data_IF_176907305617
#
_entry.id   IF_176907305617
#
_cell.length_a   1.000
_cell.length_b   1.000
_cell.length_c   1.000
_cell.angle_alpha   90.00
_cell.angle_beta   90.00
_cell.angle_gamma   90.00
#
_symmetry.space_group_name_H-M   'P 1'
#
loop_
_entity.id
_entity.type
_entity.pdbx_description
1 polymer ?
#
# COMPACT_ATOMS: atom_id res chain seq x y z
N UNK A 1 -12.96 -15.29 3.06
CA UNK A 1 -11.80 -14.35 4.00
C UNK A 1 -10.88 -14.68 4.02
N UNK A 2 -9.69 -14.52 3.35
CA UNK A 2 -8.55 -14.85 3.14
C UNK A 2 -7.89 -14.25 3.60
N UNK A 3 -8.02 -13.09 5.13
CA UNK A 3 -7.04 -12.27 5.84
C UNK A 3 -7.25 -12.86 7.16
N UNK A 4 -6.55 -13.52 8.33
CA UNK A 4 -6.10 -14.03 9.45
C UNK A 4 -6.37 -12.77 10.61
N UNK A 5 -5.99 -12.05 10.24
CA UNK A 5 -6.03 -10.46 11.53
C UNK A 5 -7.17 -10.35 11.98
N UNK A 6 -6.99 -10.45 13.23
CA UNK A 6 -8.23 -10.85 14.25
C UNK A 6 -9.42 -9.07 14.12
N UNK A 7 -8.48 -8.02 14.23
CA UNK A 7 -9.51 -6.86 14.43
C UNK A 7 -9.09 -5.94 13.00
N UNK A 8 -9.79 -5.51 11.96
CA UNK A 8 -9.41 -4.48 11.34
C UNK A 8 -10.72 -3.45 10.71
N UNK A 9 -10.82 -2.63 10.31
CA UNK A 9 -11.66 -1.89 8.95
C UNK A 9 -11.68 -1.49 8.20
N UNK A 10 -12.73 -2.07 6.96
CA UNK A 10 -12.46 -1.56 5.79
C UNK A 10 -12.93 -0.69 5.01
N UNK A 11 -11.85 0.73 5.03
CA UNK A 11 -12.80 1.51 4.16
C UNK A 11 -12.41 1.50 2.55
N UNK A 12 -13.88 1.94 1.41
CA UNK A 12 -14.04 1.69 0.39
C UNK A 12 -13.90 3.36 0.38
N UNK A 13 -13.16 4.38 -1.06
CA UNK A 13 -13.30 5.66 -0.85
C UNK A 13 -13.63 5.24 -2.51
N UNK A 14 -15.28 5.44 -2.50
CA UNK A 14 -15.87 5.52 -3.92
C UNK A 14 -15.49 6.93 -4.58
N UNK A 15 -14.92 6.76 -5.90
CA UNK A 15 -14.55 8.08 -6.42
C UNK A 15 -15.56 7.92 -7.96
N UNK A 16 -16.36 8.49 -8.16
CA UNK A 16 -17.12 8.83 -9.74
C UNK A 16 -17.34 7.63 -10.24
N UNK A 17 -17.66 6.38 -9.94
CA UNK A 17 -18.57 5.56 -10.48
C UNK A 17 -19.93 5.32 -10.83
N UNK A 18 -19.96 5.20 -11.65
CA UNK A 18 -21.40 5.69 -12.79
C UNK A 18 -22.08 4.43 -13.06
N UNK A 19 -21.66 2.65 -12.76
CA UNK A 19 -22.04 1.65 -13.18
C UNK A 19 -23.38 1.55 -11.96
N UNK A 20 -24.76 1.17 -11.79
CA UNK A 20 -25.07 0.60 -11.20
C UNK A 20 -25.10 -1.09 -10.55
N UNK A 21 -23.99 -1.31 -11.16
CA UNK A 21 -23.74 -2.61 -10.11
C UNK A 21 -23.21 -2.46 -9.07
N UNK A 22 -22.11 -1.48 -9.12
CA UNK A 22 -20.90 -0.88 -8.20
C UNK A 22 -21.96 -0.61 -7.03
N UNK A 23 -22.66 0.45 -7.49
CA UNK A 23 -23.52 0.79 -6.16
C UNK A 23 -24.40 -0.37 -5.68
N UNK A 24 -24.83 -1.45 -6.46
CA UNK A 24 -25.53 -2.74 -5.71
C UNK A 24 -24.89 -3.22 -5.07
N UNK A 25 -23.08 -3.76 -5.20
CA UNK A 25 -22.55 -4.38 -4.69
C UNK A 25 -22.02 -3.35 -3.35
N UNK A 26 -21.86 -1.84 -3.67
CA UNK A 26 -21.74 -1.26 -2.11
C UNK A 26 -22.28 -1.83 -0.99
N UNK A 27 -23.98 -1.49 -1.32
CA UNK A 27 -25.18 -1.46 -0.29
C UNK A 27 -24.88 -2.82 0.03
N UNK A 28 -24.28 -4.43 -0.59
CA UNK A 28 -23.69 -5.57 0.19
C UNK A 28 -22.95 -5.58 1.02
N UNK A 29 -21.89 -4.49 0.63
CA UNK A 29 -20.33 -4.48 1.42
C UNK A 29 -20.90 -3.83 2.86
N UNK A 30 -21.68 -2.86 2.43
CA UNK A 30 -22.04 -1.66 4.17
C UNK A 30 -23.25 -2.57 4.53
N UNK A 31 -24.23 -3.74 4.14
CA UNK A 31 -24.76 -4.44 4.96
C UNK A 31 -23.87 -5.49 5.70
N UNK A 32 -22.88 -5.89 4.96
CA UNK A 32 -21.67 -6.39 6.50
C UNK A 32 -20.84 -5.67 7.21
N UNK A 33 -21.28 -4.41 6.91
CA UNK A 33 -19.77 -3.54 7.92
C UNK A 33 -19.16 -2.95 7.61
N UNK A 34 -18.89 -2.62 6.01
CA UNK A 34 -17.97 -2.45 5.26
C UNK A 34 -18.25 -0.71 5.06
N UNK A 35 -17.41 -0.09 5.52
CA UNK A 35 -17.82 1.66 5.03
C UNK A 35 -17.35 1.84 3.72
N UNK A 36 -18.28 2.39 3.08
CA UNK A 36 -18.00 3.55 1.69
C UNK A 36 -18.58 4.60 1.77
N UNK A 37 -17.46 5.32 1.33
CA UNK A 37 -17.36 6.70 1.60
C UNK A 37 -17.20 7.67 0.40
N UNK A 38 -17.81 8.05 -0.28
CA UNK A 38 -17.92 8.59 -1.20
C UNK A 38 -16.41 10.25 -1.06
N UNK A 39 -15.89 10.27 -2.45
CA UNK A 39 -14.81 11.16 -2.42
C UNK A 39 -15.96 12.57 -3.24
N UNK A 40 -15.75 13.64 -2.40
CA UNK A 40 -16.38 14.91 -2.62
C UNK A 40 -16.22 15.49 -3.75
N UNK A 41 -14.65 15.42 -4.53
CA UNK A 41 -14.52 15.86 -6.05
C UNK A 41 -14.46 14.79 -6.93
N UNK A 42 -14.55 15.69 -8.06
CA UNK A 42 -14.47 15.02 -9.31
C UNK A 42 -13.08 14.67 -10.09
N UNK A 43 -12.87 13.97 -10.65
CA UNK A 43 -11.44 13.10 -11.25
C UNK A 43 -11.10 12.25 -10.26
N UNK A 44 -9.64 11.87 -11.01
CA UNK A 44 -9.06 10.14 -10.07
C UNK A 44 -7.53 11.53 -9.75
N UNK A 45 -7.05 11.83 -8.53
CA UNK A 45 -6.20 11.74 -7.85
C UNK A 45 -6.03 10.88 -6.83
N UNK A 46 -5.04 9.81 -6.98
CA UNK A 46 -4.63 9.20 -6.09
C UNK A 46 -4.20 9.27 -4.73
N UNK A 47 -3.02 10.61 -4.12
CA UNK A 47 -2.96 10.50 -2.85
C UNK A 47 -4.29 11.86 -2.61
N UNK A 48 -5.04 12.50 -3.17
CA UNK A 48 -5.90 13.20 -2.02
C UNK A 48 -7.08 12.32 -1.78
N UNK A 49 -7.38 11.31 -2.62
CA UNK A 49 -8.49 10.59 -2.33
C UNK A 49 -7.69 9.35 -1.10
N UNK A 50 -6.37 9.03 -0.77
CA UNK A 50 -5.89 8.36 0.20
C UNK A 50 -6.10 9.08 1.27
N UNK A 51 -5.31 10.56 1.44
CA UNK A 51 -5.84 10.91 1.93
C UNK A 51 -7.13 11.94 3.07
N UNK A 52 -7.78 11.76 1.98
CA UNK A 52 -9.37 12.01 2.36
C UNK A 52 -9.87 10.90 3.35
N UNK A 53 -8.97 9.44 2.96
CA UNK A 53 -9.57 8.00 3.48
C UNK A 53 -8.98 8.03 4.85
N UNK A 54 -7.49 8.69 5.02
CA UNK A 54 -6.90 9.07 6.28
C UNK A 54 -7.62 9.45 7.14
N UNK A 55 -8.17 10.18 6.99
CA UNK A 55 -9.22 11.22 8.03
C UNK A 55 -10.36 10.42 8.57
N UNK A 56 -10.97 9.10 7.86
CA UNK A 56 -12.25 8.76 8.29
C UNK A 56 -11.49 7.69 9.01
N UNK A 57 -10.01 6.84 9.06
CA UNK A 57 -9.50 5.55 9.59
C UNK A 57 -9.79 5.58 10.95
N UNK A 58 -9.89 4.71 11.66
CA UNK A 58 -10.04 4.58 13.27
C UNK A 58 -8.55 3.77 13.44
N UNK A 59 -8.06 3.16 12.62
CA UNK A 59 -6.93 2.06 13.06
C UNK A 59 -5.62 3.34 13.50
N UNK A 60 -5.22 2.29 14.43
CA UNK A 60 -4.09 2.45 14.57
C UNK A 60 -2.71 2.74 13.24
N UNK A 61 -2.91 1.54 12.52
CA UNK A 61 -2.40 1.09 11.18
C UNK A 61 -3.03 0.99 10.18
N UNK A 62 -2.27 2.11 8.90
CA UNK A 62 -3.12 2.23 7.67
C UNK A 62 -3.00 1.23 6.81
N UNK A 63 -3.62 0.25 5.94
CA UNK A 63 -2.87 -0.44 4.94
C UNK A 63 -3.57 0.05 3.72
N UNK A 64 -2.87 0.87 3.18
CA UNK A 64 -3.17 1.12 1.50
C UNK A 64 -3.39 0.22 0.93
N UNK A 65 -3.86 -0.66 0.23
CA UNK A 65 -4.38 -1.32 -0.36
C UNK A 65 -5.00 -1.81 -1.93
N UNK A 66 -4.61 -1.83 -3.51
CA UNK A 66 -5.58 -1.01 -4.26
C UNK A 66 -6.72 -2.30 -4.24
N UNK A 67 -7.65 -1.98 -5.31
CA UNK A 67 -9.06 -2.95 -5.28
C UNK A 67 -8.77 -4.19 -6.56
N UNK A 68 -7.44 -3.96 -7.27
CA UNK A 68 -7.07 -5.36 -8.11
C UNK A 68 -5.80 -5.81 -7.19
N UNK A 69 -6.08 -6.09 -5.94
CA UNK A 69 -4.99 -7.25 -5.40
C UNK A 69 -5.87 -8.25 -5.18
N UNK A 70 -5.17 -9.39 -5.12
CA UNK A 70 -5.13 -10.68 -4.33
C UNK A 70 -4.77 -11.33 -3.49
N UNK A 71 -4.64 -11.53 -2.40
CA UNK A 71 -4.08 -11.99 -1.10
C UNK A 71 -3.85 -13.34 -1.63
N UNK A 72 -2.63 -13.84 -1.42
CA UNK A 72 -2.22 -15.08 -1.59
C UNK A 72 -1.84 -15.63 -0.23
N UNK A 73 -1.00 -15.02 1.00
CA UNK A 73 -0.53 -15.25 1.93
C UNK A 73 -1.62 -14.69 3.32
N UNK A 74 -2.05 -15.54 3.95
CA UNK A 74 -3.54 -15.19 5.03
C UNK A 74 -2.75 -14.10 6.12
N UNK A 75 -1.55 -14.39 6.25
CA UNK A 75 -0.62 -14.04 7.68
C UNK A 75 -0.26 -12.38 7.09
N UNK A 76 -0.74 -11.56 6.09
CA UNK A 76 -0.05 -10.96 5.42
C UNK A 76 0.23 -9.57 6.27
N UNK A 77 -0.97 -9.47 6.99
CA UNK A 77 -1.01 -8.31 7.65
C UNK A 77 -0.34 -8.47 9.21
N UNK A 78 -0.20 -9.43 9.64
CA UNK A 78 0.64 -10.00 10.85
C UNK A 78 2.29 -9.49 11.31
N UNK A 79 2.35 -10.36 9.67
CA UNK A 79 3.30 -9.91 9.24
C UNK A 79 4.06 -8.78 9.26
N UNK A 80 3.25 -7.72 8.19
CA UNK A 80 3.56 -5.90 7.96
C UNK A 80 3.55 -5.72 9.42
N UNK A 81 2.42 -5.79 10.60
CA UNK A 81 2.35 -5.32 11.71
C UNK A 81 3.51 -5.46 12.86
N UNK A 82 3.85 -6.99 12.41
CA UNK A 82 5.33 -7.30 13.15
C UNK A 82 6.51 -6.14 13.17
N UNK A 83 6.47 -6.04 11.62
CA UNK A 83 7.57 -5.34 11.62
C UNK A 83 7.86 -3.53 11.50
N UNK A 84 6.39 -2.75 11.80
CA UNK A 84 5.98 -1.80 12.12
C UNK A 84 6.11 -1.47 13.70
N UNK A 85 6.23 -2.58 14.31
CA UNK A 85 6.91 -2.67 15.46
C UNK A 85 8.07 -1.94 16.10
N UNK A 86 9.05 -2.61 15.27
CA UNK A 86 10.08 -1.51 15.04
C UNK A 86 10.18 -0.09 15.03
N UNK A 87 10.76 0.46 15.62
CA UNK A 87 10.96 2.40 16.19
C UNK A 87 11.49 2.56 14.31
N UNK A 88 12.36 1.86 13.66
CA UNK A 88 13.39 2.37 12.86
C UNK A 88 12.12 2.05 11.85
N UNK A 89 11.48 1.43 11.47
CA UNK A 89 10.61 1.24 10.20
C UNK A 89 9.70 2.06 10.16
N UNK A 90 9.47 2.92 9.22
CA UNK A 90 8.46 3.83 8.87
C UNK A 90 7.10 3.00 7.70
N UNK A 91 7.60 2.55 6.89
CA UNK A 91 6.57 1.69 6.11
C UNK A 91 7.17 0.35 5.80
N UNK A 92 6.29 -0.49 5.31
CA UNK A 92 6.22 -1.84 5.38
C UNK A 92 5.40 -2.15 3.84
N UNK A 93 6.02 -2.59 2.71
CA UNK A 93 5.53 -2.99 1.21
C UNK A 93 5.57 -4.29 1.14
N UNK A 94 3.98 -4.94 0.39
CA UNK A 94 4.04 -6.48 0.10
C UNK A 94 5.12 -6.89 -1.05
N UNK A 95 5.40 -7.69 -1.03
CA UNK A 95 5.88 -8.48 -1.92
C UNK A 95 4.71 -8.60 -3.07
N UNK A 96 4.52 -8.44 -4.22
CA UNK A 96 3.23 -8.53 -5.59
C UNK A 96 3.96 -9.26 -6.43
N UNK A 97 3.39 -10.11 -7.24
CA UNK A 97 3.50 -10.82 -8.32
C UNK A 97 2.35 -10.50 -9.27
N UNK A 98 2.50 -10.56 -10.66
CA UNK A 98 1.61 -10.62 -11.74
C UNK A 98 0.73 -11.79 -11.76
N UNK A 99 -0.43 -11.79 -12.28
CA UNK A 99 -0.89 -13.06 -12.45
C UNK A 99 -0.39 -13.99 -12.65
N UNK A 100 0.98 -14.30 -14.02
CA UNK A 100 2.14 -15.20 -14.91
C UNK A 100 3.01 -15.89 -13.42
N UNK A 101 2.98 -15.01 -12.12
CA UNK A 101 3.67 -15.45 -11.46
C UNK A 101 4.83 -14.78 -11.52
N UNK A 102 5.47 -13.63 -12.35
CA UNK A 102 6.61 -12.97 -12.20
C UNK A 102 6.46 -11.74 -10.93
N UNK A 103 7.38 -11.44 -10.42
CA UNK A 103 7.57 -10.41 -9.37
C UNK A 103 7.02 -8.86 -10.17
N UNK A 104 5.78 -8.20 -9.61
CA UNK A 104 5.36 -6.97 -10.11
C UNK A 104 6.59 -6.19 -9.11
N UNK A 105 6.46 -6.06 -8.11
CA UNK A 105 7.41 -5.27 -6.96
C UNK A 105 7.86 -6.69 -5.37
N UNK A 106 9.05 -5.64 -5.61
CA UNK A 106 10.01 -6.22 -4.63
C UNK A 106 10.81 -4.68 -4.00
N UNK A 107 10.28 -4.00 -4.06
CA UNK A 107 10.90 -2.82 -3.42
C UNK A 107 11.38 -1.86 -4.42
N UNK A 108 11.64 0.03 -4.43
CA UNK A 108 11.98 0.51 -5.32
C UNK A 108 13.43 1.07 -4.65
N UNK A 109 13.62 0.69 -5.72
CA UNK A 109 15.26 1.50 -6.22
C UNK A 109 15.37 2.86 -6.87
N UNK A 110 15.64 3.95 -6.52
CA UNK A 110 15.99 5.20 -6.41
C UNK A 110 17.17 5.49 -7.65
N UNK A 111 16.62 6.13 -8.85
CA UNK A 111 17.56 6.50 -9.85
C UNK A 111 17.64 5.23 -11.15
N UNK A 112 16.62 3.81 -10.95
CA UNK A 112 16.53 3.16 -12.12
C UNK A 112 15.84 3.95 -13.10
N UNK A 113 15.84 3.51 -14.63
CA UNK A 113 14.44 4.04 -15.18
C UNK A 113 14.75 5.43 -15.29
N UNK A 114 15.67 6.13 -15.14
CA UNK A 114 15.62 7.27 -14.70
C UNK A 114 15.48 8.23 -13.33
N UNK A 115 14.07 7.89 -12.48
CA UNK A 115 13.50 8.35 -11.78
C UNK A 115 13.40 7.09 -10.21
N UNK A 116 13.04 6.22 -10.32
CA UNK A 116 12.74 4.99 -9.66
C UNK A 116 12.16 4.25 -10.29
N UNK A 117 12.94 2.88 -9.97
CA UNK A 117 11.99 1.64 -10.75
C UNK A 117 12.29 0.22 -9.98
N UNK A 118 11.17 -0.37 -9.80
CA UNK A 118 10.70 -1.56 -9.14
C UNK A 118 11.87 -2.88 -9.48
N UNK A 119 12.92 -3.31 -7.92
CA UNK A 119 13.50 -3.88 -7.78
C UNK A 119 12.62 -5.60 -8.19
N UNK A 120 13.26 -6.16 -9.37
CA UNK A 120 13.43 -7.83 -9.47
C UNK A 120 12.35 -7.58 -10.35
N UNK A 121 11.75 -6.64 -11.13
CA UNK A 121 10.52 -6.67 -11.99
C UNK A 121 10.68 -8.00 -13.47
N UNK A 122 9.91 -8.83 -13.21
CA UNK A 122 9.77 -9.95 -14.23
C UNK A 122 10.36 -11.48 -13.91
N UNK A 123 11.03 -10.93 -12.26
CA UNK A 123 11.68 -12.25 -11.80
C UNK A 123 10.63 -13.37 -11.65
N UNK A 124 10.89 -14.70 -11.99
CA UNK A 124 9.73 -15.81 -11.97
C UNK A 124 9.87 -15.92 -10.75
N UNK A 125 8.55 -16.14 -10.02
CA UNK A 125 8.29 -16.72 -8.54
C UNK A 125 8.95 -17.64 -8.23
N UNK A 126 9.88 -17.59 -7.03
CA UNK A 126 10.48 -18.59 -6.38
C UNK A 126 11.97 -18.47 -6.75
N UNK A 127 12.10 -17.73 -7.82
CA UNK A 127 13.91 -17.18 -7.94
C UNK A 127 14.33 -16.18 -6.76
N UNK A 128 15.21 -16.18 -6.56
CA UNK A 128 15.96 -15.13 -5.31
C UNK A 128 16.70 -13.98 -5.38
N UNK A 129 16.81 -13.99 -7.17
CA UNK A 129 17.56 -12.82 -7.70
C UNK A 129 19.33 -13.02 -7.01
N UNK A 130 19.51 -11.80 -7.28
CA UNK A 130 20.61 -11.70 -6.69
C UNK A 130 21.27 -11.36 -5.53
N UNK A 131 21.84 -12.30 -5.14
CA UNK A 131 22.30 -12.77 -3.54
C UNK A 131 20.87 -12.63 -2.55
N UNK A 132 20.62 -13.58 -2.84
CA UNK A 132 18.83 -13.84 -2.85
C UNK A 132 18.01 -12.61 -2.19
N UNK A 133 18.32 -11.32 -2.77
CA UNK A 133 17.73 -10.33 -2.38
C UNK A 133 16.37 -10.25 -2.84
N UNK A 134 15.64 -11.00 -3.68
CA UNK A 134 14.33 -10.70 -4.05
C UNK A 134 13.45 -11.71 -2.64
N UNK A 135 14.33 -12.67 -2.09
CA UNK A 135 13.08 -13.79 -1.15
C UNK A 135 13.96 -13.31 0.53
N UNK A 136 14.71 -12.15 0.81
CA UNK A 136 15.19 -12.13 1.87
C UNK A 136 14.35 -10.70 2.25
N UNK A 137 13.43 -10.33 3.63
CA UNK A 137 12.99 -9.25 4.13
C UNK A 137 13.82 -8.35 4.03
N UNK A 138 13.69 -6.97 3.49
CA UNK A 138 14.92 -5.85 3.73
C UNK A 138 14.31 -4.32 3.23
N UNK A 139 14.65 -3.54 4.16
CA UNK A 139 15.04 -2.05 3.77
C UNK A 139 15.56 -1.94 2.21
N UNK A 140 14.56 -1.15 1.91
CA UNK A 140 14.35 -0.30 0.23
C UNK A 140 14.41 1.04 0.41
N UNK A 141 14.85 1.70 -0.31
CA UNK A 141 14.51 3.05 -0.80
C UNK A 141 12.66 3.12 -0.73
N UNK A 142 11.81 2.47 -1.57
CA UNK A 142 10.46 3.01 -1.06
C UNK A 142 10.07 1.43 -1.25
N UNK A 143 8.66 1.59 -1.00
CA UNK A 143 7.66 0.85 -1.31
C UNK A 143 6.58 0.96 -2.04
N UNK A 144 5.51 0.31 -2.59
CA UNK A 144 4.81 0.94 -3.79
C UNK A 144 3.30 0.96 -2.80
N UNK A 145 2.46 1.67 -2.77
CA UNK A 145 1.31 2.10 -2.31
C UNK A 145 -0.20 1.10 -2.98
N UNK A 146 0.61 0.41 -3.74
CA UNK A 146 -0.39 -0.96 -3.76
C UNK A 146 -0.74 -1.58 -3.31
N UNK A 147 0.34 -2.40 -1.95
CA UNK A 147 -0.31 -2.56 -0.61
C UNK A 147 0.77 -2.28 0.16
N UNK A 148 1.02 -1.23 1.29
CA UNK A 148 1.75 -0.75 1.76
C UNK A 148 1.31 -0.57 3.46
N UNK A 149 1.39 -0.71 4.68
CA UNK A 149 1.36 -0.94 5.73
C UNK A 149 2.17 0.51 6.38
N UNK A 150 1.83 1.42 6.71
CA UNK A 150 2.47 2.38 8.27
C UNK A 150 1.53 2.84 9.33
N UNK A 151 2.21 3.28 10.29
CA UNK A 151 1.28 3.93 11.36
C UNK A 151 0.65 5.28 10.95
N UNK A 152 -0.27 5.34 11.46
CA UNK A 152 -1.44 6.36 11.15
C UNK A 152 -0.55 7.99 11.96
N UNK A 153 0.34 7.47 12.89
CA UNK A 153 1.10 8.67 12.95
C UNK A 153 2.06 9.18 12.28
N UNK A 154 2.87 8.08 11.90
CA UNK A 154 4.03 8.59 10.75
C UNK A 154 3.21 9.00 9.76
N UNK A 155 2.34 8.59 8.78
CA UNK A 155 1.97 9.09 8.01
C UNK A 155 1.02 10.21 8.34
N UNK A 156 0.50 11.02 9.38
CA UNK A 156 0.16 12.18 10.12
C UNK A 156 1.69 13.31 9.96
N UNK A 157 2.52 12.81 10.20
CA UNK A 157 4.24 13.48 10.80
C UNK A 157 4.64 13.74 9.41
N UNK A 158 4.53 12.95 8.64
CA UNK A 158 4.98 13.39 7.07
C UNK A 158 4.43 14.04 6.44
N UNK A 159 2.78 14.48 7.00
CA UNK A 159 1.91 15.12 6.02
C UNK A 159 1.45 14.17 4.85
N UNK A 160 1.09 12.81 5.04
CA UNK A 160 0.28 12.31 4.07
C UNK A 160 0.93 12.34 2.67
N UNK A 161 0.15 11.53 1.36
CA UNK A 161 0.23 11.50 0.66
C UNK A 161 0.90 13.42 -0.09
N UNK A 162 1.26 13.48 -1.39
CA UNK A 162 1.39 14.68 -2.01
C UNK A 162 0.85 14.85 -3.14
N UNK A 163 -0.33 15.84 -2.80
CA UNK A 163 -1.65 15.88 -3.70
C UNK A 163 -0.79 16.53 -5.29
N UNK A 164 -0.31 17.20 -5.34
CA UNK A 164 0.39 17.10 -7.04
C UNK A 164 0.94 16.15 -7.32
N UNK A 165 1.09 14.86 -6.95
CA UNK A 165 1.43 13.90 -7.03
C UNK A 165 0.37 13.11 -7.15
N UNK A 166 -0.72 13.11 -8.47
CA UNK A 166 -1.56 12.19 -8.63
C UNK A 166 -2.04 11.18 -8.82
N UNK A 167 -0.83 10.87 -9.52
CA UNK A 167 -0.93 9.19 -10.04
C UNK A 167 0.03 8.14 -9.75
N UNK A 168 1.39 8.85 -9.94
CA UNK A 168 2.65 8.58 -10.12
C UNK A 168 3.62 8.92 -9.19
N UNK A 169 5.11 8.26 -8.24
CA UNK A 169 5.84 8.46 -7.85
C UNK A 169 5.17 8.93 -6.20
N UNK A 170 4.19 9.35 -5.26
CA UNK A 170 3.69 9.61 -4.53
C UNK A 170 3.77 8.52 -3.55
N UNK A 171 3.81 7.13 -3.86
CA UNK A 171 4.37 6.61 -2.87
C UNK A 171 5.82 6.56 -2.70
N UNK A 172 6.76 6.90 -3.70
CA UNK A 172 8.20 6.83 -3.61
C UNK A 172 8.49 8.82 -2.72
N UNK A 173 7.68 9.72 -3.14
CA UNK A 173 7.76 10.41 -2.79
C UNK A 173 7.31 10.42 -0.84
N UNK A 174 6.38 10.33 -0.45
CA UNK A 174 6.26 9.34 0.44
C UNK A 174 7.42 8.82 1.91
N UNK A 175 7.77 7.92 0.41
CA UNK A 175 8.59 6.82 1.59
C UNK A 175 10.13 7.30 1.47
N UNK A 176 10.26 8.79 0.87
CA UNK A 176 11.57 9.19 0.95
C UNK A 176 11.66 10.47 2.21
N UNK A 177 9.99 11.04 2.26
CA UNK A 177 9.60 11.80 3.94
C UNK A 177 9.98 10.90 4.93
N UNK A 178 8.82 9.88 5.04
CA UNK A 178 9.72 8.68 6.18
C UNK A 178 11.36 8.72 6.29
N UNK A 179 11.69 8.89 5.03
CA UNK A 179 13.35 8.79 5.28
C UNK A 179 14.42 9.44 5.81
N UNK A 180 13.81 10.58 5.62
CA UNK A 180 14.23 12.38 6.39
C UNK A 180 13.70 12.08 7.35
N UNK A 181 13.20 11.47 8.02
CA UNK A 181 12.59 11.64 9.80
C UNK A 181 13.18 10.54 10.93
N UNK A 182 14.15 9.94 9.64
CA UNK A 182 15.08 8.47 10.28
C UNK A 182 14.52 7.53 10.22
N UNK A 183 13.19 6.94 9.89
CA UNK A 183 13.03 5.59 9.36
C UNK A 183 12.96 5.25 7.70
N UNK A 184 12.77 3.68 8.24
CA UNK A 184 13.05 2.98 6.86
C UNK A 184 12.04 2.45 6.27
N UNK A 185 11.55 2.11 5.05
CA UNK A 185 10.88 1.27 4.35
C UNK A 185 11.22 0.05 4.23
N UNK A 186 10.45 -0.83 4.83
CA UNK A 186 11.11 -2.20 4.38
C UNK A 186 10.38 -3.00 3.48
N UNK A 187 10.70 -4.04 2.92
CA UNK A 187 9.51 -4.94 1.87
C UNK A 187 9.50 -6.36 2.34
N UNK A 188 8.46 -6.42 2.97
CA UNK A 188 8.46 -7.75 3.56
C UNK A 188 8.15 -9.18 2.71
#
# INVERSE_FOLDING_TARGET
KKCMYPSYEILIIENNSTEEATFSYYKELEAQGIRVLKYPKQGFNYSAINNFGVKEAKGEYLLFLNNDMEIITPDFMEKMVSNLQRPQIGAVGAKLYYPDNTVQHAGIIIGIGGIAGHAFLGLARGRSGYLHKASLQMNVSAVTAACMMMKKEVFEEVGGFEEELSVAFNDVDLCLRIGKIGRASCRE
#
